data_IF_002101874703
#
_entry.id   IF_002101874703
#
_cell.length_a   1.000
_cell.length_b   1.000
_cell.length_c   1.000
_cell.angle_alpha   90.00
_cell.angle_beta   90.00
_cell.angle_gamma   90.00
#
_symmetry.space_group_name_H-M   'P 1'
#
loop_
_entity.id
_entity.type
_entity.pdbx_description
1 polymer ?
#
# COMPACT_ATOMS: atom_id res chain seq x y z
N UNK A 1 -22.48 11.28 -2.63
CA UNK A 1 -21.68 10.56 -3.10
C UNK A 1 -22.46 9.13 -3.70
N UNK A 2 -22.93 8.81 -4.92
CA UNK A 2 -23.34 7.46 -5.32
C UNK A 2 -22.58 6.70 -4.99
N UNK A 3 -23.10 5.26 -3.89
CA UNK A 3 -22.52 4.19 -3.84
C UNK A 3 -22.00 3.49 -4.91
N UNK A 4 -20.48 2.83 -5.01
CA UNK A 4 -20.21 2.18 -6.42
C UNK A 4 -20.34 0.66 -5.70
N UNK A 5 -21.38 -0.03 -6.85
CA UNK A 5 -21.58 -1.18 -6.70
C UNK A 5 -20.67 -2.01 -7.44
N UNK A 6 -20.82 -3.18 -7.45
CA UNK A 6 -19.33 -4.36 -8.28
C UNK A 6 -20.64 -4.64 -9.69
N UNK A 7 -22.29 -4.25 -9.73
CA UNK A 7 -22.72 -4.55 -10.87
C UNK A 7 -22.45 -3.41 -11.60
N UNK A 8 -22.03 -2.03 -11.31
CA UNK A 8 -22.12 -0.46 -11.51
C UNK A 8 -20.60 -0.30 -12.79
N UNK A 9 -19.75 -1.27 -11.75
CA UNK A 9 -18.35 -1.65 -12.33
C UNK A 9 -17.74 -1.63 -13.79
N UNK A 10 -16.86 -0.87 -14.64
CA UNK A 10 -16.75 -1.19 -16.42
C UNK A 10 -16.84 -2.27 -16.17
N UNK A 11 -16.39 -3.22 -17.09
CA UNK A 11 -15.45 -3.82 -17.58
C UNK A 11 -13.96 -3.96 -18.27
N UNK A 12 -13.10 -3.73 -17.91
CA UNK A 12 -11.70 -3.68 -18.58
C UNK A 12 -11.12 -4.51 -19.23
N UNK A 13 -10.25 -5.06 -20.13
CA UNK A 13 -9.75 -5.84 -20.49
C UNK A 13 -8.95 -6.03 -20.05
N UNK A 14 -8.35 -7.47 -19.99
CA UNK A 14 -6.77 -7.18 -19.24
C UNK A 14 -5.91 -7.10 -19.59
N UNK A 15 -5.62 -6.52 -21.32
CA UNK A 15 -4.70 -5.95 -22.35
C UNK A 15 -4.79 -4.19 -22.42
N UNK A 16 -6.01 -4.05 -21.40
CA UNK A 16 -5.61 -2.36 -21.03
C UNK A 16 -5.25 -2.24 -19.40
N UNK A 17 -4.56 -3.27 -18.90
CA UNK A 17 -4.58 -2.69 -17.02
C UNK A 17 -2.59 -3.05 -17.42
N UNK A 18 -2.59 -2.18 -16.70
CA UNK A 18 -1.00 -2.01 -16.58
C UNK A 18 -1.00 -1.26 -15.13
N UNK A 19 -0.60 -2.46 -13.77
CA UNK A 19 -0.17 -1.55 -12.84
C UNK A 19 1.15 -0.62 -12.54
N UNK A 20 2.04 -1.11 -13.59
CA UNK A 20 2.96 0.06 -12.95
C UNK A 20 3.12 1.14 -13.64
N UNK A 21 2.27 1.67 -14.92
CA UNK A 21 1.83 2.47 -15.89
C UNK A 21 1.82 3.51 -14.55
N UNK A 22 1.83 5.06 -14.84
CA UNK A 22 1.61 6.18 -13.95
C UNK A 22 0.17 6.55 -14.87
N UNK A 23 0.16 6.17 -15.91
CA UNK A 23 -1.30 6.64 -16.71
C UNK A 23 -2.39 5.86 -16.34
N UNK A 24 -2.24 4.16 -15.95
CA UNK A 24 -3.26 3.88 -15.18
C UNK A 24 -3.68 4.32 -13.94
N UNK A 25 -2.86 4.90 -12.79
CA UNK A 25 -3.34 5.59 -11.82
C UNK A 25 -3.78 6.89 -11.85
N UNK A 26 -4.06 7.32 -13.15
CA UNK A 26 -5.08 8.69 -13.53
C UNK A 26 -5.96 8.53 -13.61
N UNK A 27 -6.42 7.11 -14.44
CA UNK A 27 -7.52 7.00 -14.63
C UNK A 27 -8.79 7.44 -13.82
N UNK A 28 -10.31 7.24 -13.96
CA UNK A 28 -10.89 7.30 -13.07
C UNK A 28 -11.38 6.17 -12.15
N UNK A 29 -11.18 6.07 -10.83
CA UNK A 29 -11.87 5.57 -10.04
C UNK A 29 -12.69 4.15 -10.92
N UNK A 30 -13.77 4.31 -11.25
CA UNK A 30 -14.55 3.14 -11.53
C UNK A 30 -13.83 2.41 -12.63
N UNK A 31 -13.24 3.15 -13.52
CA UNK A 31 -12.35 2.41 -14.12
C UNK A 31 -11.17 1.72 -14.11
N UNK A 32 -10.06 2.11 -12.68
CA UNK A 32 -9.38 1.44 -11.88
C UNK A 32 -10.43 0.49 -10.68
N UNK A 33 -11.21 0.39 -10.58
CA UNK A 33 -12.53 -0.83 -9.80
C UNK A 33 -12.79 -1.88 -10.61
N UNK A 34 -13.02 -1.20 -11.90
CA UNK A 34 -13.25 -2.56 -13.01
C UNK A 34 -12.05 -2.62 -13.33
N UNK A 35 -11.45 -2.40 -13.16
CA UNK A 35 -10.23 -3.35 -14.05
C UNK A 35 -9.21 -4.30 -12.52
N UNK A 36 -9.72 -3.98 -11.20
CA UNK A 36 -9.22 -4.76 -10.40
C UNK A 36 -10.60 -5.93 -10.22
N UNK A 37 -11.53 -5.63 -10.43
CA UNK A 37 -12.47 -6.67 -10.31
C UNK A 37 -12.55 -7.53 -11.31
N UNK A 38 -11.88 -7.32 -12.72
CA UNK A 38 -11.57 -8.26 -14.15
C UNK A 38 -9.81 -9.33 -13.53
N UNK A 39 -9.12 -8.42 -12.74
CA UNK A 39 -7.84 -9.13 -12.43
C UNK A 39 -8.27 -10.24 -10.52
N UNK A 40 -9.17 -10.14 -10.53
CA UNK A 40 -9.43 -11.02 -9.54
C UNK A 40 -10.73 -11.88 -9.81
N UNK A 41 -11.25 -11.64 -10.99
CA UNK A 41 -12.09 -12.49 -11.90
C UNK A 41 -11.58 -13.65 -12.83
N UNK A 42 -10.61 -13.28 -13.55
CA UNK A 42 -10.24 -13.73 -14.58
C UNK A 42 -8.43 -13.94 -14.47
N UNK A 43 -7.63 -13.31 -13.85
CA UNK A 43 -6.15 -13.32 -13.70
C UNK A 43 -5.75 -13.20 -12.06
N UNK A 44 -6.39 -14.24 -11.10
CA UNK A 44 -5.54 -14.32 -9.94
C UNK A 44 -4.21 -14.31 -9.86
N UNK A 45 -3.30 -13.39 -9.40
CA UNK A 45 -1.86 -13.15 -9.28
C UNK A 45 -1.24 -13.23 -10.42
N UNK A 46 -1.88 -12.15 -11.70
CA UNK A 46 -1.39 -11.72 -12.60
C UNK A 46 0.20 -11.18 -12.28
N UNK A 47 1.38 -10.96 -13.64
CA UNK A 47 2.16 -10.53 -13.42
C UNK A 47 2.21 -9.46 -14.15
N UNK A 48 3.02 -8.43 -13.52
CA UNK A 48 3.66 -7.19 -14.59
C UNK A 48 5.26 -6.91 -14.09
N UNK A 49 5.53 -6.32 -14.97
CA UNK A 49 7.22 -5.78 -14.94
C UNK A 49 7.22 -4.85 -14.22
N UNK A 50 8.01 -4.35 -13.33
CA UNK A 50 8.61 -2.82 -12.88
C UNK A 50 8.82 -1.71 -13.97
N UNK A 51 7.83 -0.50 -13.31
CA UNK A 51 8.07 0.25 -14.39
C UNK A 51 9.82 0.95 -14.48
N UNK A 52 10.02 1.33 -15.24
CA UNK A 52 11.55 1.70 -15.72
C UNK A 52 11.31 2.92 -15.63
N UNK A 53 12.27 3.15 -14.52
CA UNK A 53 12.82 4.93 -14.17
C UNK A 53 13.85 5.31 -15.02
N UNK A 54 13.77 6.37 -15.79
CA UNK A 54 14.47 6.46 -16.35
C UNK A 54 15.91 7.33 -15.50
N UNK A 55 17.16 7.50 -15.91
CA UNK A 55 18.16 7.70 -15.05
C UNK A 55 18.36 6.96 -13.11
N UNK A 56 17.35 6.30 -13.34
CA UNK A 56 17.44 4.83 -11.92
C UNK A 56 18.77 5.26 -11.81
N UNK A 57 19.09 5.43 -10.83
CA UNK A 57 20.90 4.38 -10.13
C UNK A 57 20.89 3.18 -10.26
N UNK A 58 19.38 2.77 -9.71
CA UNK A 58 19.41 0.90 -9.56
C UNK A 58 18.61 0.67 -11.08
N UNK A 59 19.12 -0.77 -11.25
CA UNK A 59 18.30 -1.31 -12.39
C UNK A 59 16.91 -1.71 -11.94
N UNK A 60 15.96 -2.11 -13.01
CA UNK A 60 14.62 -3.02 -12.72
C UNK A 60 14.85 -3.74 -12.32
N UNK A 61 13.74 -4.33 -11.55
CA UNK A 61 13.96 -5.45 -10.58
C UNK A 61 12.89 -6.40 -11.86
N UNK A 62 12.70 -7.65 -11.20
CA UNK A 62 12.22 -8.65 -11.73
C UNK A 62 10.88 -8.51 -12.22
N UNK A 63 9.94 -7.69 -11.85
CA UNK A 63 8.31 -7.50 -11.44
C UNK A 63 7.73 -7.81 -10.70
N UNK A 64 6.87 -8.12 -10.59
CA UNK A 64 5.77 -8.64 -9.69
C UNK A 64 4.71 -9.31 -9.81
N UNK A 65 3.28 -10.03 -8.62
CA UNK A 65 2.49 -10.43 -9.06
C UNK A 65 1.41 -9.78 -8.35
N UNK A 66 0.50 -9.49 -8.64
CA UNK A 66 -0.82 -8.61 -8.34
C UNK A 66 -1.70 -8.98 -7.24
N UNK A 67 -1.76 -8.90 -6.71
CA UNK A 67 -2.48 -9.67 -5.36
C UNK A 67 -4.02 -9.04 -5.22
N UNK A 68 -5.03 -9.16 -5.99
CA UNK A 68 -6.01 -8.38 -6.03
C UNK A 68 -7.28 -9.17 -5.02
N UNK A 69 -7.31 -10.14 -4.18
CA UNK A 69 -8.39 -11.03 -3.49
C UNK A 69 -8.24 -10.87 -2.03
N UNK A 70 -8.89 -10.45 -1.50
CA UNK A 70 -9.40 -10.17 -0.42
C UNK A 70 -8.46 -10.90 0.74
N UNK A 71 -8.85 -12.36 0.36
CA UNK A 71 -8.53 -14.08 1.39
C UNK A 71 -6.86 -14.16 0.79
N UNK A 72 -6.26 -13.88 -0.43
CA UNK A 72 -5.30 -13.87 -0.86
C UNK A 72 -3.99 -12.96 0.17
N UNK A 73 -4.55 -11.65 -0.13
CA UNK A 73 -3.69 -10.62 0.89
C UNK A 73 -3.54 -11.18 2.27
N UNK A 74 -4.91 -11.25 2.96
CA UNK A 74 -4.64 -11.33 4.09
C UNK A 74 -3.87 -12.78 4.86
N UNK A 75 -3.83 -14.03 3.76
CA UNK A 75 -3.57 -15.09 3.65
C UNK A 75 -1.62 -14.24 3.90
N UNK A 76 -1.21 -13.65 3.01
CA UNK A 76 0.08 -12.96 3.05
C UNK A 76 0.40 -12.87 3.89
N UNK A 77 -0.45 -11.58 4.76
CA UNK A 77 -0.36 -10.44 5.34
C UNK A 77 0.09 -11.12 6.78
N UNK A 78 -0.82 -12.42 6.72
CA UNK A 78 0.03 -13.31 7.95
C UNK A 78 0.88 -14.33 8.45
N UNK A 79 1.20 -14.92 7.28
CA UNK A 79 2.22 -15.68 6.99
C UNK A 79 3.88 -15.05 6.72
N UNK A 80 4.10 -14.29 7.78
CA UNK A 80 5.90 -13.60 7.72
C UNK A 80 6.64 -14.39 7.70
N UNK A 81 6.85 -15.87 7.82
CA UNK A 81 7.58 -16.69 7.49
C UNK A 81 7.54 -17.56 5.89
N UNK A 82 6.43 -16.94 5.38
CA UNK A 82 6.45 -17.43 3.77
C UNK A 82 6.84 -16.19 3.07
N UNK A 83 6.63 -15.04 3.65
CA UNK A 83 6.26 -13.80 2.70
C UNK A 83 7.33 -12.46 3.64
N UNK A 84 8.50 -12.94 2.89
CA UNK A 84 9.64 -11.82 3.68
C UNK A 84 9.50 -10.41 3.62
N UNK A 85 9.60 -9.29 4.40
CA UNK A 85 9.64 -7.64 4.54
C UNK A 85 10.83 -7.18 4.30
N UNK A 86 11.91 -8.29 5.14
CA UNK A 86 13.16 -7.55 5.02
C UNK A 86 13.71 -7.31 4.02
N UNK A 87 13.39 -7.24 2.82
CA UNK A 87 13.61 -7.70 1.80
C UNK A 87 13.21 -6.47 1.07
N UNK A 88 12.19 -5.63 1.40
CA UNK A 88 11.61 -4.39 1.18
C UNK A 88 10.34 -4.85 1.24
N UNK A 89 9.39 -3.45 1.54
CA UNK A 89 7.90 -3.70 1.08
C UNK A 89 7.34 -2.47 0.02
N UNK A 90 7.96 -2.17 -0.94
CA UNK A 90 8.16 -1.35 -2.58
C UNK A 90 8.32 -2.18 -3.08
N UNK A 91 7.65 -2.01 -4.22
CA UNK A 91 7.86 -2.44 -5.77
C UNK A 91 9.05 -2.63 -6.39
N UNK A 92 9.52 -1.57 -5.82
CA UNK A 92 10.85 -0.89 -7.10
C UNK A 92 12.14 -1.78 -5.54
N UNK A 93 12.97 -2.27 -5.89
CA UNK A 93 13.93 -2.98 -5.31
C UNK A 93 14.99 -2.10 -4.94
N UNK A 94 15.23 -1.86 -3.78
CA UNK A 94 16.58 -0.69 -3.02
C UNK A 94 17.74 -1.95 -2.48
N UNK A 95 18.91 -1.14 -2.86
CA UNK A 95 20.17 -1.86 -2.03
C UNK A 95 19.49 -2.27 -0.58
N UNK A 96 19.92 -3.51 -0.08
CA UNK A 96 19.60 -3.90 1.13
C UNK A 96 20.31 -3.28 1.95
N UNK A 97 21.23 -2.26 2.16
CA UNK A 97 21.96 -0.91 2.92
C UNK A 97 21.28 0.12 3.02
N UNK A 98 20.19 0.36 2.24
CA UNK A 98 19.41 1.44 1.96
C UNK A 98 18.17 1.01 2.56
N UNK A 99 17.60 -0.20 2.27
CA UNK A 99 16.44 -0.74 2.85
C UNK A 99 16.44 -0.26 4.58
N UNK A 100 17.88 -1.03 5.30
CA UNK A 100 17.87 -1.36 6.13
C UNK A 100 18.22 0.52 6.94
N UNK A 101 18.79 1.13 6.18
CA UNK A 101 18.50 2.64 6.52
C UNK A 101 17.49 3.48 6.73
N UNK A 102 16.54 3.23 5.42
CA UNK A 102 15.01 4.13 5.29
C UNK A 102 13.94 3.38 5.65
N UNK A 103 13.99 1.90 5.71
CA UNK A 103 13.00 1.26 5.73
C UNK A 103 12.74 0.74 6.92
N UNK A 104 13.02 1.70 7.66
CA UNK A 104 12.07 1.95 8.91
C UNK A 104 12.24 0.14 9.87
N UNK A 105 11.53 -0.04 10.77
CA UNK A 105 10.57 -1.58 11.29
C UNK A 105 9.59 -1.68 10.02
N UNK A 106 9.60 -1.44 9.20
CA UNK A 106 8.37 -1.61 8.09
C UNK A 106 9.42 -3.13 7.20
N UNK A 107 10.34 -2.48 6.60
CA UNK A 107 11.57 -3.33 5.76
C UNK A 107 12.35 -4.15 7.05
N UNK A 108 11.76 -5.23 8.20
CA UNK A 108 12.08 -6.22 8.67
C UNK A 108 11.49 -7.17 9.20
N UNK A 109 11.97 -8.31 9.33
CA UNK A 109 11.50 -9.53 9.92
C UNK A 109 11.64 -9.78 11.01
N UNK A 110 11.19 -10.82 11.48
CA UNK A 110 11.51 -11.30 13.16
C UNK A 110 12.73 -12.41 13.40
N UNK A 111 13.65 -12.26 14.43
CA UNK A 111 13.29 -11.58 15.58
C UNK A 111 13.54 -9.13 15.75
N UNK A 112 14.12 -9.10 14.48
CA UNK A 112 14.47 -7.83 14.67
C UNK A 112 12.99 -6.47 14.82
N UNK A 113 11.98 -7.16 13.83
CA UNK A 113 10.82 -6.64 13.52
C UNK A 113 9.56 -6.62 15.00
N UNK A 114 9.97 -8.21 15.72
CA UNK A 114 9.07 -8.11 17.15
C UNK A 114 9.62 -7.34 17.97
N UNK A 115 10.93 -7.41 17.93
CA UNK A 115 11.57 -6.44 19.19
C UNK A 115 11.76 -4.82 19.35
N UNK A 116 11.55 -4.41 18.23
CA UNK A 116 11.31 -2.70 17.60
C UNK A 116 9.80 -2.58 18.25
N UNK A 117 8.97 -3.23 17.18
CA UNK A 117 7.30 -3.68 17.38
C UNK A 117 7.26 -3.48 19.45
N UNK A 118 7.65 -4.05 19.60
CA UNK A 118 7.19 -4.17 21.40
C UNK A 118 7.79 -2.94 21.91
N UNK A 119 8.49 -2.42 21.37
CA UNK A 119 8.76 -0.72 22.51
C UNK A 119 7.85 0.10 21.59
N UNK A 120 7.74 0.17 20.25
CA UNK A 120 6.76 0.97 19.83
C UNK A 120 6.01 1.62 19.89
N UNK A 121 4.84 -0.10 20.34
CA UNK A 121 3.72 -0.17 20.27
C UNK A 121 3.17 0.14 21.56
N UNK A 122 3.84 0.47 22.59
CA UNK A 122 3.43 1.25 23.76
C UNK A 122 2.68 2.58 23.70
N UNK A 123 3.29 3.36 22.82
CA UNK A 123 2.87 4.49 22.89
C UNK A 123 1.86 4.84 21.43
N UNK A 124 0.96 3.82 21.55
CA UNK A 124 -0.14 3.50 20.31
C UNK A 124 -0.83 2.67 21.08
N UNK A 125 -0.68 2.43 22.58
CA UNK A 125 -2.01 2.17 23.57
C UNK A 125 -3.11 2.39 23.47
N UNK A 126 -4.23 2.02 23.08
CA UNK A 126 -5.61 3.14 23.44
C UNK A 126 -5.54 4.47 24.30
N UNK A 127 -5.18 4.09 25.41
CA UNK A 127 -5.04 5.00 26.42
C UNK A 127 -4.14 6.50 26.09
N UNK A 128 -3.29 5.67 25.72
CA UNK A 128 -1.79 6.95 25.02
C UNK A 128 -2.91 7.39 23.67
N UNK A 129 -3.45 7.47 22.65
CA UNK A 129 -4.34 7.70 21.73
C UNK A 129 -4.96 8.31 22.32
N UNK A 130 -5.90 7.73 23.32
CA UNK A 130 -7.13 8.79 24.02
C UNK A 130 -6.61 9.93 24.44
N UNK A 131 -5.38 10.30 25.23
CA UNK A 131 -4.28 11.08 25.89
C UNK A 131 -4.27 12.43 24.76
N UNK A 132 -4.20 12.11 23.43
CA UNK A 132 -4.02 13.24 22.42
C UNK A 132 -5.02 13.56 21.93
N UNK A 133 -6.27 13.08 22.20
CA UNK A 133 -7.15 13.18 20.93
C UNK A 133 -7.61 14.56 21.18
N UNK A 134 -7.89 15.05 22.61
CA UNK A 134 -8.33 16.47 23.00
C UNK A 134 -7.84 17.62 22.15
N UNK A 135 -6.29 17.45 21.86
CA UNK A 135 -5.49 17.82 21.43
C UNK A 135 -5.41 18.04 19.95
N UNK A 136 -5.49 16.28 19.01
CA UNK A 136 -5.90 16.86 18.05
C UNK A 136 -7.43 17.52 17.36
N UNK A 137 -8.46 17.42 17.94
CA UNK A 137 -9.68 17.80 17.77
C UNK A 137 -9.68 19.34 18.02
N UNK A 138 -8.93 19.89 18.88
CA UNK A 138 -8.93 21.35 19.33
C UNK A 138 -8.15 21.45 18.19
N UNK A 139 -6.93 21.09 17.50
CA UNK A 139 -6.07 21.54 16.37
C UNK A 139 -7.16 21.69 14.99
N UNK A 140 -7.80 20.42 14.94
CA UNK A 140 -8.54 20.11 13.84
C UNK A 140 -9.62 21.23 13.60
N UNK A 141 -10.41 21.49 14.81
CA UNK A 141 -11.25 22.60 14.84
C UNK A 141 -10.91 24.11 14.45
N UNK A 142 -9.63 24.29 15.04
CA UNK A 142 -8.85 25.88 14.77
C UNK A 142 -8.61 26.03 13.14
N UNK A 143 -8.25 24.67 12.57
CA UNK A 143 -7.23 24.62 11.26
C UNK A 143 -8.99 25.08 10.18
N UNK A 144 -9.71 24.34 10.60
CA UNK A 144 -11.22 24.30 9.91
C UNK A 144 -11.70 26.10 9.94
N UNK A 145 -11.91 26.45 10.98
CA UNK A 145 -12.42 27.82 11.34
C UNK A 145 -11.75 28.61 10.79
N UNK A 146 -10.15 28.26 10.69
CA UNK A 146 -9.75 29.08 9.96
C UNK A 146 -9.47 29.49 8.56
N UNK A 147 -9.52 28.28 8.28
CA UNK A 147 -10.09 28.10 6.97
C UNK A 147 -11.62 28.65 6.35
N UNK A 148 -12.56 28.68 7.41
CA UNK A 148 -13.74 29.33 6.97
C UNK A 148 -13.60 30.76 7.16
N UNK A 149 -13.09 31.42 7.69
CA UNK A 149 -12.47 32.88 8.31
C UNK A 149 -11.92 33.83 6.91
N UNK A 150 -11.39 32.70 6.54
CA UNK A 150 -10.80 33.41 5.47
C UNK A 150 -11.81 33.63 3.85
#
# INVERSE_FOLDING_TARGET
MSKITAESLPKVSLADIDLSSPEFWLKDRLFREGAFKTLRDESPFAFFKELVIEGSPFPTGPGYRAITRHDDIWHISRNPQLFCSGKGSNIGDLPMEMNEFFGSMINMDDPKHFRLRSIVSRGFAPKEVARIEDQVRSRAERLVTELIDR
#
